data_IF_296163056477
#
_entry.id   IF_296163056477
#
_cell.length_a   1.000
_cell.length_b   1.000
_cell.length_c   1.000
_cell.angle_alpha   90.00
_cell.angle_beta   90.00
_cell.angle_gamma   90.00
#
_symmetry.space_group_name_H-M   'P 1'
#
loop_
_entity.id
_entity.type
_entity.pdbx_description
1 polymer ?
#
# COMPACT_ATOMS: atom_id res chain seq x y z
N UNK A 1 -0.24 -15.60 31.08
CA UNK A 1 1.15 -15.36 30.33
C UNK A 1 1.04 -15.50 28.55
N UNK A 2 0.28 -16.16 28.14
CA UNK A 2 0.28 -16.34 26.57
C UNK A 2 -0.47 -14.50 26.01
N UNK A 3 -1.72 -13.98 26.57
CA UNK A 3 -1.71 -12.91 26.36
C UNK A 3 -0.99 -11.47 26.03
N UNK A 4 -0.47 -11.65 27.72
CA UNK A 4 0.90 -11.07 27.85
C UNK A 4 2.06 -10.49 26.82
N UNK A 5 2.16 -12.21 26.41
CA UNK A 5 3.31 -12.46 25.54
C UNK A 5 3.13 -11.54 23.94
N UNK A 6 1.88 -11.70 23.64
CA UNK A 6 1.57 -11.71 22.16
C UNK A 6 1.21 -10.34 22.16
N UNK A 7 0.50 -9.32 23.34
CA UNK A 7 0.51 -7.85 23.03
C UNK A 7 2.21 -7.60 23.04
N UNK A 8 3.21 -7.92 23.62
CA UNK A 8 4.66 -7.60 24.06
C UNK A 8 5.15 -7.97 22.58
N UNK A 9 4.89 -8.73 21.73
CA UNK A 9 5.35 -8.82 20.23
C UNK A 9 4.44 -8.59 19.17
N UNK A 10 3.53 -7.90 19.45
CA UNK A 10 2.66 -7.22 18.44
C UNK A 10 3.52 -5.70 18.69
N UNK A 11 3.83 -4.94 20.05
CA UNK A 11 4.32 -3.72 20.00
C UNK A 11 5.82 -3.60 19.46
N UNK A 12 6.47 -4.64 19.92
CA UNK A 12 8.10 -5.00 19.15
C UNK A 12 7.69 -4.84 17.74
N UNK A 13 6.84 -5.81 17.32
CA UNK A 13 6.54 -5.84 15.49
C UNK A 13 6.30 -4.58 14.62
N UNK A 14 5.48 -3.75 15.63
CA UNK A 14 5.21 -2.18 15.11
C UNK A 14 6.56 -1.54 15.08
N UNK A 15 7.52 -1.68 16.52
CA UNK A 15 8.32 -0.70 16.58
C UNK A 15 9.42 -1.02 15.54
N UNK A 16 9.56 -2.45 15.14
CA UNK A 16 10.51 -2.75 14.22
C UNK A 16 10.27 -2.03 12.85
N UNK A 17 8.93 -2.34 12.45
CA UNK A 17 8.14 -1.48 10.99
C UNK A 17 8.90 0.04 11.20
N UNK A 18 8.45 0.48 11.93
CA UNK A 18 8.77 2.05 12.39
C UNK A 18 10.19 2.32 12.38
N UNK A 19 10.95 1.36 13.05
CA UNK A 19 12.57 1.89 13.08
C UNK A 19 13.20 1.59 11.57
N UNK A 20 12.36 0.56 10.81
CA UNK A 20 13.12 0.38 9.71
C UNK A 20 12.57 1.62 8.52
N UNK A 21 11.19 2.39 8.63
CA UNK A 21 10.58 3.11 7.83
C UNK A 21 10.63 4.96 8.25
N UNK A 22 10.94 4.97 9.21
CA UNK A 22 10.74 6.41 9.76
C UNK A 22 12.13 7.27 9.35
N UNK A 23 12.44 6.65 9.04
CA UNK A 23 13.45 7.59 7.64
C UNK A 23 13.29 8.32 6.61
N UNK A 24 12.29 7.33 5.48
CA UNK A 24 12.03 7.76 4.33
C UNK A 24 10.77 7.65 5.05
N UNK A 25 9.38 7.75 5.95
CA UNK A 25 8.07 8.06 5.88
C UNK A 25 7.77 8.41 7.30
N UNK A 26 7.39 9.80 7.22
CA UNK A 26 6.96 10.49 8.90
C UNK A 26 6.29 9.33 8.94
N UNK A 27 6.15 9.36 10.93
CA UNK A 27 5.45 8.64 11.60
C UNK A 27 4.93 9.82 12.34
N UNK A 28 3.23 9.34 12.37
CA UNK A 28 2.56 10.43 13.34
C UNK A 28 2.24 9.45 14.60
N UNK A 29 2.47 10.40 15.63
CA UNK A 29 2.20 9.76 17.10
C UNK A 29 2.66 8.93 17.58
N UNK A 30 3.83 9.33 17.99
CA UNK A 30 5.04 9.06 19.16
C UNK A 30 4.76 9.11 20.82
N UNK A 31 5.23 7.87 21.19
CA UNK A 31 5.13 8.62 23.06
C UNK A 31 6.45 9.04 22.91
N UNK A 32 6.43 9.78 24.41
CA UNK A 32 7.60 10.62 24.91
C UNK A 32 9.44 9.99 24.04
N UNK A 33 9.38 8.50 24.47
CA UNK A 33 10.59 7.95 24.08
C UNK A 33 10.65 7.41 21.99
N UNK A 34 9.76 8.10 21.35
CA UNK A 34 9.60 8.26 20.40
C UNK A 34 9.33 6.46 19.34
N UNK A 35 8.72 5.92 20.52
CA UNK A 35 7.57 4.23 20.48
C UNK A 35 6.25 4.79 19.47
N UNK A 36 6.00 3.69 19.12
CA UNK A 36 4.66 3.63 18.89
C UNK A 36 3.94 2.27 19.60
N UNK A 37 2.81 2.18 20.01
CA UNK A 37 2.06 1.50 20.32
C UNK A 37 2.38 -0.19 19.65
N UNK A 38 1.09 -0.75 19.32
CA UNK A 38 0.61 -2.16 18.25
C UNK A 38 0.14 -1.61 17.09
N UNK A 39 -0.06 -0.18 16.67
CA UNK A 39 0.13 0.02 15.68
C UNK A 39 1.05 1.81 15.53
N UNK A 40 1.16 1.58 14.16
CA UNK A 40 1.75 3.27 13.58
C UNK A 40 0.66 3.94 12.73
N UNK A 41 1.09 5.63 12.78
CA UNK A 41 0.44 6.02 11.37
C UNK A 41 1.22 6.73 10.64
N UNK A 42 1.50 6.40 9.51
CA UNK A 42 2.73 6.90 8.28
C UNK A 42 1.81 7.87 7.81
N UNK A 43 2.21 9.19 7.73
CA UNK A 43 1.77 10.01 7.07
C UNK A 43 2.38 10.23 5.65
N UNK A 44 1.52 10.38 4.66
CA UNK A 44 1.47 10.29 3.07
C UNK A 44 1.45 11.23 2.74
N UNK A 45 0.93 12.30 3.26
CA UNK A 45 0.32 14.05 3.00
C UNK A 45 1.76 14.51 2.64
N UNK A 46 2.96 14.49 2.74
CA UNK A 46 3.95 15.40 2.17
C UNK A 46 4.30 14.66 0.84
N UNK A 47 4.10 13.29 -0.01
CA UNK A 47 4.27 12.75 -0.66
C UNK A 47 3.60 13.59 -1.90
N UNK A 48 1.77 13.80 -1.41
CA UNK A 48 1.14 14.45 -2.06
C UNK A 48 1.22 15.68 -3.12
N UNK A 49 2.17 16.29 -2.08
CA UNK A 49 2.93 17.58 -2.28
C UNK A 49 3.57 18.04 -3.06
N UNK A 50 5.25 16.84 -3.21
CA UNK A 50 6.46 16.51 -3.54
C UNK A 50 5.91 16.18 -4.55
N UNK A 51 5.53 14.83 -5.06
CA UNK A 51 5.34 14.19 -6.09
C UNK A 51 3.65 13.89 -6.94
N UNK A 52 2.87 14.24 -6.09
CA UNK A 52 1.33 14.14 -6.48
C UNK A 52 1.09 12.47 -5.58
N UNK A 53 1.49 11.84 -4.90
CA UNK A 53 0.86 10.53 -4.78
C UNK A 53 0.52 11.15 -3.48
N UNK A 54 -0.83 9.75 -3.34
CA UNK A 54 -1.60 10.23 -2.20
C UNK A 54 -1.32 8.40 -1.84
N UNK A 55 -1.95 8.20 -0.17
CA UNK A 55 -2.27 6.97 0.64
C UNK A 55 -2.63 6.14 -0.39
N UNK A 56 -3.75 6.26 -1.21
CA UNK A 56 -4.32 5.67 -2.00
C UNK A 56 -3.64 4.90 -3.22
N UNK A 57 -2.84 5.68 -3.84
CA UNK A 57 -1.64 5.19 -4.86
C UNK A 57 -0.42 4.43 -3.78
N UNK A 58 -0.27 4.54 -2.83
CA UNK A 58 0.69 3.77 -2.01
C UNK A 58 -0.07 2.16 -1.94
N UNK A 59 -0.64 2.19 -1.07
CA UNK A 59 -2.08 1.46 -1.10
C UNK A 59 -2.05 0.23 -1.71
N UNK A 60 -2.53 0.56 -3.36
CA UNK A 60 -2.91 -0.25 -4.65
C UNK A 60 -1.15 -0.20 -5.16
N UNK A 61 -0.71 0.54 -4.72
CA UNK A 61 1.08 -0.51 -5.50
C UNK A 61 1.26 -1.66 -4.33
N UNK A 62 1.36 -1.29 -3.05
CA UNK A 62 1.64 -2.61 -2.45
C UNK A 62 1.16 -3.86 -2.92
N UNK A 63 -0.32 -3.92 -3.62
CA UNK A 63 -1.07 -4.80 -3.68
C UNK A 63 -0.02 -5.80 -5.04
N UNK A 64 0.63 -4.77 -5.76
CA UNK A 64 1.72 -5.45 -6.95
C UNK A 64 2.85 -6.22 -6.23
N UNK A 65 2.76 -5.81 -4.82
CA UNK A 65 3.80 -6.18 -3.95
C UNK A 65 3.57 -7.35 -3.16
N UNK A 66 2.17 -7.81 -3.33
CA UNK A 66 1.15 -9.11 -2.81
C UNK A 66 0.91 -8.93 -1.32
N UNK A 67 0.85 -7.43 -1.19
CA UNK A 67 0.06 -7.20 -0.02
C UNK A 67 -1.49 -6.84 0.22
N UNK A 68 -2.31 -7.20 0.97
CA UNK A 68 -3.50 -6.01 1.35
C UNK A 68 -2.51 -4.76 2.15
N UNK A 69 -3.35 -4.07 1.37
CA UNK A 69 -3.16 -2.48 1.89
C UNK A 69 -3.58 -2.40 2.82
N UNK A 70 -2.54 -1.40 4.03
CA UNK A 70 -2.90 -1.24 5.44
C UNK A 70 -4.52 -0.21 5.05
N UNK A 71 -4.98 -0.05 6.46
CA UNK A 71 -5.91 0.88 6.72
C UNK A 71 -5.68 2.21 6.30
N UNK A 72 -6.42 3.08 5.08
CA UNK A 72 -6.17 4.19 4.49
C UNK A 72 -7.28 5.52 5.51
N UNK A 73 -6.35 6.26 5.37
CA UNK A 73 -7.21 7.32 5.56
C UNK A 73 -7.66 8.04 7.23
N UNK A 74 -7.51 6.36 8.10
CA UNK A 74 -8.10 6.66 9.80
C UNK A 74 -6.64 6.46 10.47
N UNK A 75 -6.91 7.36 11.76
CA UNK A 75 -7.51 8.01 12.17
C UNK A 75 -7.44 9.37 11.42
N UNK A 76 -6.50 9.49 10.79
CA UNK A 76 -6.14 11.13 9.67
C UNK A 76 -6.28 10.36 8.26
N UNK A 77 -6.94 11.91 7.92
CA UNK A 77 -7.08 11.65 6.43
C UNK A 77 -5.19 11.97 5.80
N UNK A 78 -5.35 11.13 4.61
CA UNK A 78 -4.15 11.07 3.57
C UNK A 78 -2.86 10.73 4.59
N UNK A 79 -3.04 9.29 5.47
CA UNK A 79 -1.99 8.09 6.14
C UNK A 79 -2.36 6.86 5.82
N UNK A 80 -1.37 5.64 6.36
CA UNK A 80 -1.71 4.63 6.13
C UNK A 80 -1.91 4.09 7.97
N UNK A 81 -2.07 3.80 8.06
CA UNK A 81 -2.42 2.71 9.87
C UNK A 81 -2.03 1.49 9.21
N UNK A 82 -0.95 0.87 10.27
CA UNK A 82 0.20 0.05 10.10
C UNK A 82 0.01 -0.66 11.53
N UNK A 83 -0.35 -1.84 11.45
CA UNK A 83 -0.49 -3.09 12.35
C UNK A 83 -0.21 -4.33 12.46
N UNK A 84 0.94 -4.91 12.43
CA UNK A 84 1.38 -5.80 12.16
C UNK A 84 0.76 -7.42 13.33
N UNK A 85 0.26 -6.88 14.36
CA UNK A 85 0.22 -7.86 15.07
C UNK A 85 1.60 -8.63 15.58
N UNK A 86 0.95 -10.09 16.45
CA UNK A 86 1.92 -10.88 16.73
C UNK A 86 1.87 -11.98 15.42
N UNK A 87 1.42 -12.30 15.27
CA UNK A 87 1.38 -13.27 13.99
C UNK A 87 2.07 -13.00 13.43
N UNK A 88 2.49 -11.97 12.66
CA UNK A 88 3.63 -11.48 11.75
C UNK A 88 4.94 -11.90 12.09
N UNK A 89 5.63 -12.96 11.42
CA UNK A 89 7.27 -13.18 11.39
C UNK A 89 7.92 -12.05 10.89
N UNK A 90 9.48 -12.50 11.44
CA UNK A 90 10.24 -11.19 11.08
C UNK A 90 10.60 -11.06 9.54
N UNK A 91 10.70 -12.07 8.75
CA UNK A 91 10.94 -12.50 7.00
C UNK A 91 9.68 -11.30 6.45
N UNK A 92 8.49 -11.84 6.99
CA UNK A 92 7.06 -11.00 6.75
C UNK A 92 7.44 -9.59 6.58
N UNK A 93 7.64 -9.11 7.80
CA UNK A 93 7.88 -7.96 8.43
C UNK A 93 8.96 -7.18 7.48
N UNK A 94 10.32 -7.71 7.10
CA UNK A 94 11.15 -7.47 6.36
C UNK A 94 10.73 -7.28 4.90
N UNK A 95 10.01 -8.40 4.49
CA UNK A 95 8.86 -8.34 2.99
C UNK A 95 8.33 -6.88 2.80
N UNK A 96 7.94 -7.03 4.17
CA UNK A 96 6.59 -5.28 4.14
C UNK A 96 7.36 -4.08 4.29
N UNK A 97 8.84 -3.97 5.11
CA UNK A 97 9.04 -2.93 4.91
C UNK A 97 10.01 -2.99 3.60
N UNK A 98 10.50 -4.05 2.78
CA UNK A 98 11.34 -3.72 1.84
C UNK A 98 10.08 -3.34 0.13
N UNK A 99 9.22 -3.75 0.57
CA UNK A 99 8.41 -2.80 -0.41
C UNK A 99 7.87 -1.46 -0.12
N UNK A 100 7.40 -1.14 1.04
CA UNK A 100 7.41 0.29 1.22
C UNK A 100 8.77 1.03 0.55
N UNK A 101 9.92 0.71 0.88
CA UNK A 101 11.49 1.43 0.81
C UNK A 101 11.43 1.35 -0.62
N UNK A 102 10.54 0.44 -1.52
CA UNK A 102 11.30 0.07 -2.83
C UNK A 102 10.09 1.25 -3.75
N UNK A 103 9.06 1.34 -2.81
CA UNK A 103 7.65 2.33 -3.37
C UNK A 103 8.08 3.39 -2.94
N UNK A 104 8.47 4.04 -1.94
CA UNK A 104 9.67 5.09 -1.67
C UNK A 104 10.54 5.89 -2.72
N UNK A 105 11.57 4.86 -2.99
CA UNK A 105 11.69 5.15 -4.57
C UNK A 105 11.19 5.14 -5.88
N UNK A 106 10.25 4.96 -6.06
CA UNK A 106 9.64 5.05 -7.34
C UNK A 106 8.72 6.24 -7.02
N UNK A 107 8.29 7.09 -5.23
CA UNK A 107 7.83 8.31 -5.12
C UNK A 107 9.19 9.24 -5.45
N UNK A 108 10.81 8.89 -5.20
CA UNK A 108 11.90 9.66 -5.17
C UNK A 108 11.83 10.13 -6.89
N UNK A 109 12.00 9.20 -7.55
CA UNK A 109 11.67 9.11 -9.04
C UNK A 109 10.94 10.04 -9.90
N UNK A 110 9.83 10.46 -9.10
CA UNK A 110 8.75 11.60 -9.82
C UNK A 110 9.13 12.57 -9.01
N UNK A 111 9.60 12.87 -7.41
CA UNK A 111 10.25 14.15 -7.46
C UNK A 111 11.21 14.36 -8.17
N UNK A 112 12.25 13.97 -8.19
CA UNK A 112 13.74 14.16 -9.23
C UNK A 112 13.23 14.35 -11.03
N UNK A 113 11.72 14.18 -11.50
CA UNK A 113 11.27 14.12 -12.29
C UNK A 113 11.82 13.19 -13.58
N UNK A 114 12.39 12.29 -13.02
CA UNK A 114 12.51 10.73 -13.52
C UNK A 114 11.57 9.72 -14.02
N UNK A 115 10.30 10.57 -13.04
CA UNK A 115 8.79 9.78 -14.02
C UNK A 115 8.07 10.78 -13.73
N UNK A 116 6.40 10.47 -14.78
CA UNK A 116 5.53 11.35 -14.74
C UNK A 116 4.89 11.63 -13.64
N UNK A 117 4.24 12.56 -13.47
CA UNK A 117 3.57 13.07 -11.84
C UNK A 117 2.01 12.14 -12.26
N UNK A 118 1.35 12.73 -13.02
CA UNK A 118 0.42 12.31 -13.99
C UNK A 118 0.19 10.62 -14.35
N UNK A 119 1.32 9.93 -14.72
CA UNK A 119 1.22 8.90 -15.16
C UNK A 119 2.43 8.17 -14.91
N UNK A 120 2.48 7.15 -14.07
CA UNK A 120 3.04 6.10 -13.54
C UNK A 120 3.12 4.97 -12.83
N UNK A 121 3.91 4.45 -12.55
CA UNK A 121 3.86 2.79 -12.02
C UNK A 121 2.51 3.02 -10.69
N UNK A 122 3.26 4.07 -9.60
CA UNK A 122 2.45 4.37 -8.50
C UNK A 122 0.43 4.78 -9.18
N UNK A 123 0.65 5.74 -9.99
CA UNK A 123 -0.86 6.23 -10.48
C UNK A 123 -1.59 4.85 -11.62
N UNK A 124 -1.21 3.91 -12.02
CA UNK A 124 -1.65 2.80 -12.72
C UNK A 124 -1.80 1.49 -11.84
N UNK A 125 -0.95 1.52 -10.76
CA UNK A 125 -1.10 0.39 -9.61
C UNK A 125 -2.55 0.29 -9.22
N UNK A 126 -3.09 -0.77 -9.09
CA UNK A 126 -2.75 -2.36 -9.43
C UNK A 126 -2.39 -2.81 -10.88
N UNK A 127 -1.82 -3.25 -10.70
CA UNK A 127 -1.18 -4.24 -12.39
C UNK A 127 -1.97 -5.66 -12.38
N UNK A 128 -3.03 -5.83 -13.13
CA UNK A 128 -3.57 -7.18 -13.06
C UNK A 128 -2.80 -8.20 -14.58
N UNK A 129 -3.16 -9.50 -14.05
CA UNK A 129 -2.07 -10.12 -14.99
C UNK A 129 -3.18 -9.66 -16.48
N UNK A 130 -4.17 -9.62 -16.86
CA UNK A 130 -4.93 -9.26 -18.02
C UNK A 130 -4.41 -7.77 -18.61
N UNK A 131 -4.37 -6.59 -17.79
CA UNK A 131 -3.77 -5.32 -17.79
C UNK A 131 -2.14 -5.36 -18.61
N UNK A 132 -1.04 -6.30 -17.96
CA UNK A 132 0.07 -6.96 -18.51
C UNK A 132 0.22 -7.70 -19.61
N UNK A 133 -0.99 -8.29 -19.77
CA UNK A 133 -0.38 -9.80 -20.69
C UNK A 133 -1.51 -9.26 -22.08
N UNK A 134 -2.38 -8.79 -22.31
CA UNK A 134 -3.45 -8.14 -22.92
C UNK A 134 -3.14 -6.99 -23.87
N UNK A 135 -2.48 -6.52 -25.20
CA UNK A 135 -2.83 -5.48 -25.51
C UNK A 135 -1.56 -4.80 -25.52
N UNK A 136 -1.59 -3.79 -26.33
CA UNK A 136 -0.51 -2.76 -26.33
C UNK A 136 -0.24 -2.25 -24.46
N UNK A 137 1.22 -2.09 -24.76
CA UNK A 137 2.06 -1.58 -23.58
C UNK A 137 2.00 0.20 -23.91
N UNK A 138 1.30 0.80 -23.11
CA UNK A 138 1.17 2.23 -23.55
C UNK A 138 1.54 3.13 -22.37
N UNK A 139 2.50 1.97 -21.41
CA UNK A 139 3.18 3.05 -20.09
C UNK A 139 4.51 3.21 -19.94
N UNK A 140 4.46 4.74 -19.68
CA UNK A 140 5.95 5.46 -19.44
C UNK A 140 6.46 4.94 -18.36
N UNK A 141 6.55 2.98 -18.57
CA UNK A 141 7.48 1.80 -17.39
C UNK A 141 7.47 1.03 -18.12
N UNK A 142 8.39 -0.11 -17.71
CA UNK A 142 8.26 -1.29 -18.13
C UNK A 142 7.54 -2.59 -17.75
N UNK A 143 6.74 -3.59 -18.38
CA UNK A 143 5.84 -4.84 -18.06
C UNK A 143 6.50 -4.88 -16.79
N UNK A 144 8.09 -5.07 -16.84
CA UNK A 144 8.76 -5.85 -15.25
C UNK A 144 9.06 -4.97 -14.38
N UNK A 145 9.00 -3.74 -14.46
CA UNK A 145 9.08 -2.95 -13.43
C UNK A 145 7.35 -2.54 -12.68
N UNK A 146 6.30 -2.57 -13.19
CA UNK A 146 4.99 -2.94 -12.94
C UNK A 146 4.67 -4.42 -12.04
N UNK A 147 5.26 -5.30 -12.40
CA UNK A 147 5.00 -6.33 -12.07
C UNK A 147 6.21 -7.39 -11.32
N UNK A 148 6.93 -7.20 -11.28
CA UNK A 148 8.29 -7.19 -10.46
C UNK A 148 9.31 -6.39 -9.81
N UNK A 149 8.49 -6.07 -8.67
CA UNK A 149 9.59 -4.71 -8.46
C UNK A 149 11.02 -5.03 -7.82
N UNK A 150 10.49 -6.22 -7.26
CA UNK A 150 11.84 -6.73 -6.17
C UNK A 150 11.54 -8.21 -7.00
N UNK A 151 12.72 -8.68 -6.35
CA UNK A 151 13.27 -10.28 -6.38
C UNK A 151 12.24 -11.27 -5.91
N UNK A 152 11.58 -11.19 -4.47
CA UNK A 152 10.03 -12.13 -4.03
C UNK A 152 9.11 -11.74 -4.92
N UNK A 153 9.15 -10.75 -5.22
CA UNK A 153 7.88 -10.63 -6.14
C UNK A 153 7.87 -11.41 -7.26
N UNK A 154 9.23 -11.53 -7.96
CA UNK A 154 8.94 -12.45 -9.18
C UNK A 154 9.04 -13.60 -8.95
N UNK A 155 9.86 -13.92 -7.72
CA UNK A 155 9.92 -15.81 -7.31
C UNK A 155 8.43 -16.46 -7.22
N UNK A 156 7.44 -15.26 -5.95
CA UNK A 156 6.08 -15.74 -5.75
C UNK A 156 4.98 -14.73 -5.73
N UNK A 157 4.73 -14.12 -7.46
CA UNK A 157 4.47 -13.59 -7.88
C UNK A 157 2.34 -14.04 -7.24
N UNK A 158 2.15 -12.95 -6.56
CA UNK A 158 0.54 -12.91 -6.64
C UNK A 158 -0.43 -11.95 -7.08
N UNK A 159 -0.92 -11.91 -8.32
CA UNK A 159 -1.56 -11.33 -9.10
C UNK A 159 -2.83 -10.09 -8.76
N UNK A 160 -3.03 -8.83 -8.77
CA UNK A 160 -4.25 -8.51 -8.45
C UNK A 160 -5.07 -8.90 -9.59
N UNK A 161 -6.65 -8.63 -8.76
CA UNK A 161 -7.46 -9.57 -9.70
C UNK A 161 -8.17 -8.58 -9.97
N UNK A 162 -8.25 -7.02 -9.79
CA UNK A 162 -8.73 -5.94 -10.29
C UNK A 162 -7.62 -4.76 -10.96
N UNK A 163 -7.73 -3.84 -11.74
CA UNK A 163 -7.29 -2.56 -11.65
C UNK A 163 -8.07 -1.40 -10.77
N UNK A 164 -7.29 -1.01 -11.27
CA UNK A 164 -7.50 0.61 -10.53
C UNK A 164 -8.94 0.58 -10.97
N UNK A 165 -9.90 1.35 -9.87
CA UNK A 165 -11.41 1.69 -10.44
C UNK A 165 -11.53 3.23 -9.43
N UNK A 166 -12.30 4.11 -9.96
CA UNK A 166 -12.80 5.14 -9.55
C UNK A 166 -13.81 4.59 -8.53
N UNK A 167 -13.23 4.94 -7.27
CA UNK A 167 -13.93 4.69 -5.97
C UNK A 167 -15.00 5.51 -5.59
N UNK A 168 -14.66 6.99 -6.21
CA UNK A 168 -15.56 8.34 -5.82
C UNK A 168 -16.49 8.18 -6.93
N UNK A 169 -16.44 7.61 -8.43
CA UNK A 169 -17.04 7.96 -8.99
C UNK A 169 -18.27 6.35 -8.65
N UNK A 170 -17.60 5.16 -8.23
CA UNK A 170 -18.41 3.82 -7.70
C UNK A 170 -19.28 4.70 -6.62
N UNK A 171 -19.13 5.08 -5.68
CA UNK A 171 -19.39 5.83 -4.61
C UNK A 171 -20.97 6.43 -4.83
N UNK A 172 -20.68 7.43 -5.83
CA UNK A 172 -21.88 8.10 -6.43
C UNK A 172 -22.63 7.84 -7.12
N UNK A 173 -22.43 6.62 -8.09
CA UNK A 173 -23.32 6.78 -8.85
C UNK A 173 -23.67 4.64 -8.69
N UNK A 174 -24.39 4.22 -7.52
CA UNK A 174 -24.59 3.32 -7.00
C UNK A 174 -25.94 2.26 -7.72
N UNK A 175 -25.22 1.33 -8.50
CA UNK A 175 -26.36 0.14 -9.75
C UNK A 175 -26.41 -0.74 -8.30
N UNK A 176 -27.80 -0.75 -8.04
CA UNK A 176 -28.38 -2.10 -7.40
C UNK A 176 -28.83 -2.84 -8.52
N UNK A 177 -27.90 -3.74 -8.43
CA UNK A 177 -28.65 -5.04 -9.16
C UNK A 177 -29.48 -6.26 -8.35
N UNK A 178 -30.29 -5.90 -7.37
CA UNK A 178 -30.76 -6.74 -6.50
C UNK A 178 -32.45 -6.52 -7.44
N UNK A 179 -32.77 -8.05 -7.75
CA UNK A 179 -33.97 -8.33 -8.05
C UNK A 179 -35.10 -7.36 -7.00
N UNK A 180 -36.55 -7.49 -7.79
CA UNK A 180 -37.06 -6.50 -7.04
C UNK A 180 -38.25 -7.84 -6.47
N UNK A 181 -38.50 -7.34 -4.80
CA UNK A 181 -38.92 -8.48 -4.00
C UNK A 181 -40.02 -9.08 -4.63
N UNK A 182 -40.66 -8.49 -5.58
CA UNK A 182 -41.76 -9.32 -6.30
C UNK A 182 -41.63 -10.36 -6.56
N UNK A 183 -40.21 -10.79 -7.22
CA UNK A 183 -39.11 -11.57 -8.11
C UNK A 183 -39.14 -12.84 -6.95
N UNK A 184 -39.83 -13.04 -5.65
CA UNK A 184 -39.01 -13.45 -4.60
C UNK A 184 -40.56 -14.09 -3.83
N UNK A 185 -41.60 -13.61 -4.51
CA UNK A 185 -42.96 -14.16 -4.57
C UNK A 185 -43.48 -15.00 -5.23
#
# INVERSE_FOLDING_TARGET
KGLTTATEIAILNANYIKARLEKEFPILYTGSQGRCAHEMIVDCRPFKLSAGVEAEDIAKRLMDYGFHAPTLSFPVAGTLMIEPTESENKDELDRFCDALLSIRAEIREIEEGKANKASNVLKHAPHTQSAVLLGDWDRPYSREKAVFPLAYVKANKFWPMVSRIDSAYGDRNLVCACEPMESYM
#
